data_IF_319684974003
#
_entry.id   IF_319684974003
#
_cell.length_a   1.000
_cell.length_b   1.000
_cell.length_c   1.000
_cell.angle_alpha   90.00
_cell.angle_beta   90.00
_cell.angle_gamma   90.00
#
_symmetry.space_group_name_H-M   'P 1'
#
loop_
_entity.id
_entity.type
_entity.pdbx_description
1 polymer ?
#
# COMPACT_ATOMS: atom_id res chain seq x y z
N UNK A 1 2.19 6.69 27.69
CA UNK A 1 2.13 8.07 26.71
C UNK A 1 3.42 8.12 26.18
N UNK A 2 4.37 7.64 26.41
CA UNK A 2 6.17 7.91 26.34
C UNK A 2 6.24 7.43 24.84
N UNK A 3 5.97 5.99 24.56
CA UNK A 3 6.39 5.58 23.18
C UNK A 3 5.97 6.10 21.97
N UNK A 4 4.56 6.68 22.14
CA UNK A 4 3.97 7.26 20.81
C UNK A 4 4.38 8.50 20.40
N UNK A 5 5.19 9.30 20.92
CA UNK A 5 5.75 10.58 20.61
C UNK A 5 6.78 10.40 19.73
N UNK A 6 7.69 9.72 19.79
CA UNK A 6 9.00 9.58 19.59
C UNK A 6 8.93 8.38 17.65
N UNK A 7 8.42 8.31 17.38
CA UNK A 7 8.00 7.14 16.39
C UNK A 7 8.06 8.19 14.87
N UNK A 8 8.74 8.07 14.25
CA UNK A 8 9.00 8.88 12.94
C UNK A 8 7.70 8.41 12.57
N UNK A 9 7.61 7.28 11.71
CA UNK A 9 6.45 6.59 11.52
C UNK A 9 5.49 6.83 11.99
N UNK A 10 4.91 6.99 12.71
CA UNK A 10 3.27 7.74 13.65
C UNK A 10 3.25 8.97 13.61
N UNK A 11 4.57 10.06 13.05
CA UNK A 11 4.35 11.39 12.47
C UNK A 11 4.21 11.43 11.42
N UNK A 12 3.94 10.40 10.07
CA UNK A 12 4.11 10.10 8.73
C UNK A 12 2.54 9.78 8.48
N UNK A 13 1.82 8.71 9.12
CA UNK A 13 0.73 8.17 9.43
C UNK A 13 -0.40 9.14 9.86
N UNK A 14 -0.12 9.87 10.85
CA UNK A 14 -1.25 11.08 11.22
C UNK A 14 -0.98 12.29 10.35
N UNK A 15 0.15 12.26 9.47
CA UNK A 15 0.03 13.55 8.25
C UNK A 15 -0.59 12.99 7.22
N UNK A 16 -0.42 11.67 7.05
CA UNK A 16 -1.30 11.07 5.70
C UNK A 16 -2.55 11.11 5.99
N UNK A 17 -3.16 11.00 7.19
CA UNK A 17 -4.42 10.63 7.91
C UNK A 17 -4.90 12.09 7.42
N UNK A 18 -4.07 13.26 7.85
CA UNK A 18 -4.62 14.55 7.95
C UNK A 18 -5.00 15.11 6.55
N UNK A 19 -4.28 14.40 5.87
CA UNK A 19 -4.24 15.09 4.09
C UNK A 19 -5.53 13.96 3.68
N UNK A 20 -5.47 13.17 3.96
CA UNK A 20 -6.54 11.48 3.94
C UNK A 20 -8.04 13.16 3.70
N UNK A 21 -7.87 13.24 5.32
CA UNK A 21 -9.20 13.84 5.99
C UNK A 21 -9.32 15.10 5.10
N UNK A 22 -8.63 15.74 4.41
CA UNK A 22 -8.96 17.36 3.77
C UNK A 22 -9.56 17.02 2.32
N UNK A 23 -9.10 15.53 1.68
CA UNK A 23 -9.18 15.16 0.74
C UNK A 23 -9.92 13.69 0.33
N UNK A 24 -10.81 13.68 1.27
CA UNK A 24 -11.30 12.04 1.41
C UNK A 24 -11.85 11.22 0.35
N UNK A 25 -12.20 11.67 -0.67
CA UNK A 25 -13.26 11.14 -2.22
C UNK A 25 -12.12 10.59 -2.96
N UNK A 26 -10.97 11.70 -3.63
CA UNK A 26 -9.89 11.09 -4.40
C UNK A 26 -8.66 11.17 -3.83
N UNK A 27 -8.42 12.02 -3.13
CA UNK A 27 -7.05 11.93 -2.35
C UNK A 27 -6.39 13.22 -2.99
N UNK A 28 -5.17 13.24 -3.11
CA UNK A 28 -3.97 14.55 -3.34
C UNK A 28 -3.40 14.09 -5.13
N UNK A 29 -3.90 12.84 -5.44
CA UNK A 29 -3.15 11.79 -6.79
C UNK A 29 -1.46 11.16 -6.15
N UNK A 30 -1.43 10.10 -6.87
CA UNK A 30 -0.17 9.36 -6.66
C UNK A 30 0.97 10.27 -6.44
N UNK A 31 1.60 9.53 -5.66
CA UNK A 31 2.85 10.25 -5.39
C UNK A 31 3.18 11.82 -4.61
N UNK A 32 2.04 12.50 -4.35
CA UNK A 32 1.74 13.51 -3.86
C UNK A 32 2.10 13.66 -2.51
N UNK A 33 2.12 12.64 -2.02
CA UNK A 33 1.98 13.04 -0.10
C UNK A 33 3.36 13.68 0.15
N UNK A 34 4.33 13.72 -0.53
CA UNK A 34 5.68 14.25 0.10
C UNK A 34 5.43 15.95 -0.90
N UNK A 35 4.50 16.33 -1.98
CA UNK A 35 4.19 17.80 -2.19
C UNK A 35 3.34 17.97 -0.44
N UNK A 36 2.32 17.49 -0.11
CA UNK A 36 1.09 17.82 0.35
C UNK A 36 2.06 18.15 2.18
N UNK A 37 2.52 16.83 2.31
CA UNK A 37 3.03 16.65 3.51
C UNK A 37 3.98 17.98 4.48
N UNK A 38 4.82 18.54 2.81
CA UNK A 38 5.82 19.74 3.08
C UNK A 38 4.80 21.38 3.51
N UNK A 39 3.78 21.10 3.34
CA UNK A 39 3.03 22.52 3.54
C UNK A 39 2.77 22.69 4.55
N UNK A 40 2.55 23.79 5.71
CA UNK A 40 2.72 24.19 6.93
C UNK A 40 1.51 24.10 7.34
N UNK A 41 0.77 24.08 6.23
CA UNK A 41 -0.91 23.66 7.06
C UNK A 41 -0.96 22.17 7.87
N UNK A 42 -0.36 21.48 7.17
CA UNK A 42 0.06 19.98 7.60
C UNK A 42 0.84 19.84 8.84
N UNK A 43 2.66 20.49 8.83
CA UNK A 43 3.31 20.45 9.62
C UNK A 43 3.17 20.95 11.05
N UNK A 44 2.61 21.62 10.81
CA UNK A 44 2.33 22.30 12.69
C UNK A 44 1.02 21.95 12.70
N UNK A 45 -0.01 20.86 12.07
CA UNK A 45 -0.92 20.22 12.55
C UNK A 45 -0.85 19.14 13.49
N UNK A 46 0.21 18.12 13.15
CA UNK A 46 0.76 17.04 13.74
C UNK A 46 1.85 17.25 15.12
N UNK A 47 2.46 17.54 14.41
CA UNK A 47 3.80 18.32 15.72
C UNK A 47 4.20 19.53 15.95
N UNK A 48 3.61 20.23 16.23
CA UNK A 48 3.86 21.84 16.27
C UNK A 48 5.39 21.81 16.65
N UNK A 49 6.37 22.35 16.05
CA UNK A 49 7.77 22.25 16.02
C UNK A 49 8.49 21.19 15.92
N UNK A 50 8.10 20.32 15.08
CA UNK A 50 8.89 19.13 14.52
C UNK A 50 8.80 19.22 12.61
N UNK A 51 9.04 19.97 12.31
CA UNK A 51 8.73 19.70 11.00
C UNK A 51 9.18 19.26 10.30
N UNK A 52 10.75 18.74 10.50
CA UNK A 52 11.59 17.74 9.66
C UNK A 52 11.25 16.54 9.65
N UNK A 53 10.19 15.92 10.70
CA UNK A 53 9.57 14.77 11.09
C UNK A 53 8.76 14.06 10.33
N UNK A 54 7.84 15.22 10.27
CA UNK A 54 6.34 15.07 9.89
C UNK A 54 6.06 15.12 8.12
N UNK A 55 7.27 15.02 7.34
CA UNK A 55 7.13 15.23 5.90
C UNK A 55 8.64 14.13 5.54
N UNK A 56 8.36 13.26 4.42
CA UNK A 56 8.83 12.01 3.71
C UNK A 56 8.35 11.86 2.34
N UNK A 57 9.77 11.07 2.29
CA UNK A 57 8.59 10.83 0.17
C UNK A 57 7.09 10.00 0.32
N UNK A 58 6.66 9.43 1.42
CA UNK A 58 5.49 8.37 1.35
C UNK A 58 5.24 7.75 2.97
N UNK A 59 4.24 7.45 3.01
CA UNK A 59 3.81 7.68 5.09
C UNK A 59 4.24 6.15 5.41
N UNK A 60 5.12 5.45 4.46
CA UNK A 60 5.86 3.98 4.83
C UNK A 60 4.89 2.56 5.53
N UNK A 61 3.53 3.21 4.93
CA UNK A 61 2.78 2.15 5.39
C UNK A 61 1.14 2.21 3.84
N UNK A 62 1.53 1.27 3.38
CA UNK A 62 0.18 1.04 1.89
C UNK A 62 -1.52 1.91 2.62
N UNK A 63 -1.83 1.42 3.55
CA UNK A 63 -3.05 2.29 3.49
C UNK A 63 -2.95 3.31 3.88
N UNK A 64 -2.45 4.19 4.17
CA UNK A 64 -1.97 5.48 4.41
C UNK A 64 -1.68 6.01 3.49
N UNK A 65 -1.09 5.48 3.03
CA UNK A 65 -0.96 5.64 0.91
C UNK A 65 -1.36 5.73 0.35
N UNK A 66 -2.41 4.84 0.24
CA UNK A 66 -3.46 4.50 -0.81
C UNK A 66 -4.75 5.84 -0.51
N UNK A 67 -4.90 5.97 1.15
CA UNK A 67 -5.89 6.53 1.55
C UNK A 67 -5.45 8.28 1.30
N UNK A 68 -4.73 8.27 1.57
CA UNK A 68 -4.49 10.10 1.29
C UNK A 68 -3.58 10.57 -0.19
N UNK A 69 -3.24 9.42 -1.05
CA UNK A 69 -3.12 9.61 -2.42
C UNK A 69 -4.40 9.31 -3.38
N UNK A 70 -5.37 8.18 -2.83
CA UNK A 70 -6.31 7.88 -4.05
C UNK A 70 -7.45 8.24 -3.10
N UNK A 71 -7.83 8.22 -1.72
CA UNK A 71 -8.63 8.98 -1.28
C UNK A 71 -9.98 7.59 -0.91
N UNK A 72 -11.26 7.37 -0.38
CA UNK A 72 -11.92 6.57 -0.47
C UNK A 72 -12.48 5.61 -1.81
N UNK A 73 -12.38 6.47 -3.04
CA UNK A 73 -13.09 5.55 -4.29
C UNK A 73 -11.51 5.17 -4.61
N UNK A 74 -10.41 5.54 -4.62
CA UNK A 74 -9.63 4.49 -4.83
C UNK A 74 -8.76 3.70 -4.32
N UNK A 75 -8.90 3.72 -2.26
CA UNK A 75 -8.83 2.75 -1.79
C UNK A 75 -10.20 1.62 -1.96
N UNK A 76 -11.10 1.56 -2.08
CA UNK A 76 -12.16 0.74 -2.12
C UNK A 76 -11.77 0.41 -3.95
N UNK A 77 -11.71 0.59 -4.90
CA UNK A 77 -10.88 -0.05 -6.03
C UNK A 77 -10.01 -1.16 -5.87
N UNK A 78 -8.57 -0.55 -5.23
CA UNK A 78 -7.71 -0.60 -5.14
C UNK A 78 -7.70 -2.02 -3.88
N UNK A 79 -7.84 -2.13 -2.90
CA UNK A 79 -8.26 -3.13 -1.99
C UNK A 79 -8.74 -4.17 -2.76
N UNK A 80 -10.73 -4.01 -3.16
CA UNK A 80 -11.25 -4.78 -3.90
C UNK A 80 -10.68 -5.59 -5.15
N UNK A 81 -9.84 -5.19 -5.67
CA UNK A 81 -9.27 -5.25 -6.97
C UNK A 81 -7.87 -6.70 -6.25
N UNK A 82 -7.42 -6.30 -5.39
CA UNK A 82 -6.30 -7.37 -4.96
C UNK A 82 -6.93 -8.87 -4.05
N UNK A 83 -8.34 -8.38 -2.72
CA UNK A 83 -8.81 -9.02 -2.42
C UNK A 83 -9.51 -10.26 -3.49
N UNK A 84 -10.07 -9.92 -4.29
CA UNK A 84 -10.68 -11.15 -5.29
C UNK A 84 -9.07 -11.23 -6.66
N UNK A 85 -8.37 -10.91 -6.96
CA UNK A 85 -7.14 -11.35 -7.10
C UNK A 85 -6.47 -12.68 -6.47
N UNK A 86 -6.67 -12.59 -5.32
CA UNK A 86 -5.93 -12.99 -4.04
C UNK A 86 -6.75 -14.49 -4.25
N UNK A 87 -8.34 -14.06 -3.82
CA UNK A 87 -9.20 -15.07 -3.70
C UNK A 87 -8.91 -16.51 -4.71
N UNK A 88 -8.81 -15.55 -6.13
CA UNK A 88 -8.92 -16.70 -7.09
C UNK A 88 -7.69 -17.16 -7.19
N UNK A 89 -6.47 -16.61 -7.06
CA UNK A 89 -5.10 -17.43 -7.02
C UNK A 89 -5.06 -18.61 -5.98
N UNK A 90 -5.84 -18.19 -4.72
CA UNK A 90 -5.63 -19.38 -3.69
C UNK A 90 -6.68 -20.18 -4.16
N UNK A 91 -7.78 -20.32 -4.52
CA UNK A 91 -8.89 -20.89 -5.02
C UNK A 91 -8.20 -22.03 -6.32
N UNK A 92 -7.81 -21.10 -6.92
CA UNK A 92 -7.05 -21.83 -8.29
C UNK A 92 -6.01 -23.08 -8.18
N UNK A 93 -4.65 -22.32 -7.02
CA UNK A 93 -3.26 -23.10 -6.82
C UNK A 93 -3.99 -24.56 -6.03
N UNK A 94 -5.11 -24.53 -5.09
CA UNK A 94 -5.91 -25.45 -4.55
C UNK A 94 -6.52 -26.16 -5.32
N UNK A 95 -7.21 -25.99 -6.31
CA UNK A 95 -7.88 -26.73 -7.46
C UNK A 95 -6.75 -27.77 -8.22
N UNK A 96 -5.62 -26.98 -8.39
CA UNK A 96 -4.99 -27.57 -9.41
C UNK A 96 -3.85 -27.98 -8.51
N UNK A 97 -3.55 -27.76 -7.58
CA UNK A 97 -2.31 -28.27 -6.59
C UNK A 97 -1.34 -27.49 -6.58
N UNK A 98 -1.19 -26.56 -7.28
CA UNK A 98 -0.13 -25.42 -7.76
C UNK A 98 0.12 -24.82 -6.48
N UNK A 99 1.68 -25.53 -5.72
CA UNK A 99 2.91 -24.63 -4.97
C UNK A 99 3.13 -23.98 -5.27
N UNK A 100 3.72 -23.63 -6.86
CA UNK A 100 4.32 -22.27 -7.04
C UNK A 100 3.52 -21.11 -7.18
N UNK A 101 2.16 -21.52 -7.54
CA UNK A 101 1.30 -19.87 -7.67
C UNK A 101 0.49 -20.02 -6.07
N UNK A 102 0.14 -20.86 -5.48
CA UNK A 102 0.38 -20.78 -3.94
C UNK A 102 1.21 -19.92 -3.12
N UNK A 103 2.68 -20.36 -3.33
CA UNK A 103 3.37 -19.52 -2.76
C UNK A 103 3.79 -17.85 -3.05
N UNK A 104 3.55 -18.11 -4.49
CA UNK A 104 3.82 -16.27 -5.29
C UNK A 104 2.28 -15.88 -4.49
N UNK A 105 1.38 -16.37 -4.37
CA UNK A 105 -0.16 -15.40 -3.92
C UNK A 105 0.64 -15.32 -1.93
N UNK A 106 0.73 -16.05 -1.79
CA UNK A 106 1.29 -16.11 -0.12
C UNK A 106 2.66 -14.18 -0.15
N UNK A 107 3.66 -14.97 -1.08
CA UNK A 107 4.35 -13.64 -1.53
C UNK A 107 3.62 -12.27 -1.40
N UNK A 108 2.77 -12.28 -2.26
CA UNK A 108 1.91 -10.62 -2.68
C UNK A 108 1.43 -10.28 -1.61
N UNK A 109 0.19 -11.21 -1.14
CA UNK A 109 -0.38 -10.90 0.40
C UNK A 109 0.41 -9.95 1.50
N UNK A 110 1.84 -10.40 1.62
CA UNK A 110 3.11 -9.81 2.58
C UNK A 110 3.06 -8.44 1.98
N UNK A 111 2.80 -7.71 1.22
CA UNK A 111 2.30 -6.60 0.82
C UNK A 111 1.38 -5.99 1.41
N UNK A 112 0.30 -6.61 1.44
CA UNK A 112 -0.85 -6.10 2.82
C UNK A 112 -0.89 -6.22 4.01
N UNK A 113 0.11 -6.88 4.87
CA UNK A 113 0.25 -6.22 6.21
C UNK A 113 0.28 -5.33 6.98
N UNK A 114 -0.30 -4.57 7.32
CA UNK A 114 -0.45 -3.10 7.47
C UNK A 114 -0.25 -2.49 8.83
N UNK A 115 0.52 -3.74 9.32
CA UNK A 115 1.38 -2.89 10.81
C UNK A 115 2.89 -3.25 10.69
N UNK A 116 3.04 -3.68 9.37
CA UNK A 116 4.94 -3.61 8.62
C UNK A 116 5.13 -2.15 7.82
N UNK A 117 6.04 -1.53 8.66
CA UNK A 117 6.51 -0.10 7.95
C UNK A 117 7.41 -0.57 6.66
N UNK A 118 7.16 0.05 5.64
CA UNK A 118 7.14 -0.51 4.35
C UNK A 118 7.53 0.71 3.47
N UNK A 119 9.05 0.83 2.28
CA UNK A 119 8.91 1.57 1.34
C UNK A 119 7.39 1.83 0.39
N UNK A 120 7.02 2.77 -0.45
CA UNK A 120 6.08 3.15 -1.48
C UNK A 120 5.76 2.05 -2.20
N UNK A 121 4.46 1.57 -1.77
CA UNK A 121 3.95 0.53 -3.12
C UNK A 121 4.64 1.49 -4.37
N UNK A 122 4.13 2.70 -4.88
CA UNK A 122 4.67 2.95 -6.28
C UNK A 122 6.13 3.21 -6.15
N UNK A 123 6.77 3.02 -5.80
CA UNK A 123 8.46 3.14 -5.92
C UNK A 123 9.02 1.87 -7.10
N UNK A 124 9.91 2.54 -7.55
CA UNK A 124 11.01 1.61 -8.38
C UNK A 124 11.17 0.25 -8.17
N UNK A 125 11.66 0.02 -6.72
CA UNK A 125 12.31 -1.27 -6.43
C UNK A 125 11.02 -2.36 -5.81
N UNK A 126 9.90 -1.55 -5.16
CA UNK A 126 8.92 -2.52 -4.55
C UNK A 126 8.24 -2.59 -5.82
N UNK A 127 7.81 -1.67 -7.00
CA UNK A 127 6.59 -1.97 -7.86
C UNK A 127 7.80 -2.86 -8.72
N UNK A 128 8.32 -3.03 -8.74
CA UNK A 128 8.85 -3.89 -10.20
C UNK A 128 9.30 -5.69 -9.61
N UNK A 129 9.65 -5.90 -8.41
CA UNK A 129 9.18 -7.19 -7.46
C UNK A 129 7.52 -7.23 -7.32
N UNK A 130 7.06 -6.81 -6.93
CA UNK A 130 5.13 -6.82 -7.21
C UNK A 130 4.96 -7.20 -8.31
N UNK A 131 5.29 -6.61 -9.49
CA UNK A 131 4.52 -6.22 -10.40
C UNK A 131 5.04 -7.81 -11.36
N UNK A 132 6.32 -8.05 -11.17
CA UNK A 132 7.02 -9.27 -11.94
C UNK A 132 6.04 -10.83 -11.02
N UNK A 133 6.01 -10.46 -9.56
CA UNK A 133 5.59 -11.77 -9.01
C UNK A 133 4.21 -11.80 -9.86
N UNK A 134 3.44 -10.57 -9.25
CA UNK A 134 2.07 -10.50 -9.95
C UNK A 134 1.67 -11.01 -11.43
N UNK A 135 2.30 -10.58 -12.33
CA UNK A 135 2.24 -11.09 -13.86
C UNK A 135 3.11 -12.67 -14.14
N UNK A 136 3.31 -12.98 -13.20
CA UNK A 136 3.62 -14.43 -13.01
C UNK A 136 2.53 -15.34 -11.97
N UNK A 137 2.32 -14.96 -11.57
CA UNK A 137 0.62 -14.93 -10.61
C UNK A 137 -0.41 -15.17 -11.68
N UNK A 138 -0.31 -14.41 -13.02
CA UNK A 138 -1.71 -13.87 -13.14
C UNK A 138 -1.60 -14.90 -14.83
N UNK A 139 -0.11 -15.00 -15.26
CA UNK A 139 -0.18 -15.83 -16.15
C UNK A 139 -0.70 -17.56 -15.53
N UNK A 140 0.02 -17.94 -14.63
CA UNK A 140 -0.16 -19.04 -14.17
C UNK A 140 -2.07 -19.14 -14.03
N UNK A 141 -2.20 -18.55 -13.28
CA UNK A 141 -3.77 -18.30 -13.46
C UNK A 141 -4.44 -18.64 -14.47
N UNK A 142 -4.36 -18.17 -15.30
CA UNK A 142 -4.91 -18.19 -16.81
C UNK A 142 -4.28 -19.75 -18.00
N UNK A 143 -2.87 -20.44 -17.03
CA UNK A 143 -2.23 -21.30 -17.86
C UNK A 143 -3.83 -22.36 -18.06
N UNK A 144 -4.01 -22.90 -18.86
CA UNK A 144 -4.63 -24.20 -18.98
C UNK A 144 -3.75 -25.39 -18.88
N UNK A 145 -4.46 -26.08 -17.78
CA UNK A 145 -3.70 -27.13 -17.56
C UNK A 145 -3.84 -28.25 -19.08
N UNK A 146 -2.36 -28.27 -19.95
CA UNK A 146 -2.36 -29.44 -20.99
C UNK A 146 -2.69 -31.07 -20.13
N UNK A 147 -3.44 -31.53 -20.23
CA UNK A 147 -3.35 -32.92 -19.73
C UNK A 147 -2.52 -33.68 -20.45
N UNK A 148 -1.38 -33.79 -20.27
CA UNK A 148 -0.64 -35.02 -21.13
C UNK A 148 -0.96 -36.54 -20.62
#
# INVERSE_FOLDING_TARGET
GFLYKDNIYFSHYATAWQIFKDYPVAGVGLKNFRAYCSDPAYLDKVYPGYRNINCTTHPHNLYYEILSELGILGAIIFFSFFVYFFYICLKRSYEQSNMFLYGNTLFLMTYFIPFLPRGSFFTNWNAIIFWTIFTISFYLLNKKETHA
#
